data_IF_334597886181
#
_entry.id   IF_334597886181
#
_cell.length_a   1.000
_cell.length_b   1.000
_cell.length_c   1.000
_cell.angle_alpha   90.00
_cell.angle_beta   90.00
_cell.angle_gamma   90.00
#
_symmetry.space_group_name_H-M   'P 1'
#
loop_
_entity.id
_entity.type
_entity.pdbx_description
1 polymer ?
#
# COMPACT_ATOMS: atom_id res chain seq x y z
N UNK A 1 -14.12 -11.64 14.75
CA UNK A 1 -12.90 -10.61 14.57
C UNK A 1 -13.36 -9.52 14.68
N UNK A 2 -13.42 -9.14 15.79
CA UNK A 2 -14.02 -7.20 16.17
C UNK A 2 -12.96 -6.61 15.43
N UNK A 3 -13.78 -5.51 14.80
CA UNK A 3 -12.11 -4.78 14.48
C UNK A 3 -11.95 -4.01 16.01
N UNK A 4 -10.73 -3.57 15.96
CA UNK A 4 -10.22 -2.74 17.32
C UNK A 4 -10.84 -1.91 17.61
N UNK A 5 -11.73 -1.53 18.26
CA UNK A 5 -12.42 0.00 18.51
C UNK A 5 -11.71 1.27 18.55
N UNK A 6 -10.23 1.10 18.38
CA UNK A 6 -9.10 2.31 18.16
C UNK A 6 -8.62 2.62 16.60
N UNK A 7 -9.49 1.51 15.74
CA UNK A 7 -9.06 1.75 14.43
C UNK A 7 -9.94 2.62 13.73
N UNK A 8 -8.98 4.30 13.32
CA UNK A 8 -9.83 5.00 12.57
C UNK A 8 -10.81 4.05 11.25
N UNK A 9 -11.97 5.05 11.26
CA UNK A 9 -13.10 4.21 9.99
C UNK A 9 -12.70 4.43 9.34
N UNK A 10 -12.46 4.25 7.93
CA UNK A 10 -12.48 4.43 6.58
C UNK A 10 -12.99 5.57 6.49
N UNK A 11 -11.89 6.61 6.05
CA UNK A 11 -12.62 8.02 4.96
C UNK A 11 -13.86 8.22 3.87
N UNK A 12 -14.01 8.17 3.76
CA UNK A 12 -15.21 8.55 2.64
C UNK A 12 -14.43 9.26 1.53
N UNK A 13 -13.16 9.99 1.58
CA UNK A 13 -12.58 10.62 0.41
C UNK A 13 -11.47 9.51 -0.10
N UNK A 14 -11.01 8.35 0.91
CA UNK A 14 -9.82 6.80 1.01
C UNK A 14 -10.99 6.27 -0.51
N UNK A 15 -12.66 5.98 0.81
CA UNK A 15 -13.76 5.08 -0.58
C UNK A 15 -13.50 5.56 -1.71
N UNK A 16 -13.81 6.69 -1.63
CA UNK A 16 -14.08 7.26 -2.99
C UNK A 16 -12.90 7.33 -4.48
N UNK A 17 -11.79 7.48 -3.88
CA UNK A 17 -10.48 7.57 -4.77
C UNK A 17 -10.13 6.37 -4.70
N UNK A 18 -10.14 4.93 -4.20
CA UNK A 18 -9.69 3.72 -4.58
C UNK A 18 -10.96 3.18 -5.51
N UNK A 19 -12.23 3.95 -5.36
CA UNK A 19 -12.94 3.28 -6.42
C UNK A 19 -12.78 4.27 -7.35
N UNK A 20 -11.94 4.99 -7.96
CA UNK A 20 -11.79 6.07 -8.74
C UNK A 20 -10.57 5.58 -9.87
N UNK A 21 -9.94 4.81 -9.26
CA UNK A 21 -8.78 3.80 -9.69
C UNK A 21 -9.41 3.18 -11.11
N UNK A 22 -8.50 3.35 -12.29
CA UNK A 22 -8.95 2.30 -13.65
C UNK A 22 -8.46 1.37 -13.67
N UNK A 23 -8.87 0.16 -13.49
CA UNK A 23 -8.08 -0.74 -13.89
C UNK A 23 -8.03 -1.71 -12.39
N UNK A 24 -8.07 -1.50 -11.18
CA UNK A 24 -7.97 -1.91 -10.33
C UNK A 24 -9.57 -2.59 -9.50
N UNK A 25 -9.66 -3.91 -9.09
CA UNK A 25 -11.08 -3.83 -8.38
C UNK A 25 -10.96 -2.99 -7.23
N UNK A 26 -11.64 -2.95 -6.57
CA UNK A 26 -11.74 -2.31 -5.49
C UNK A 26 -12.06 -2.73 -3.95
N UNK A 27 -10.65 -2.69 -3.38
CA UNK A 27 -10.05 -3.23 -1.70
C UNK A 27 -10.81 -3.49 -1.25
N UNK A 28 -11.96 -4.52 -0.92
CA UNK A 28 -12.41 -5.13 0.07
C UNK A 28 -11.75 -5.43 1.02
N UNK A 29 -11.06 -6.41 0.87
CA UNK A 29 -10.35 -7.07 1.65
C UNK A 29 -9.67 -6.49 2.85
N UNK A 30 -8.80 -5.08 2.21
CA UNK A 30 -7.67 -4.19 2.47
C UNK A 30 -8.45 -3.33 3.18
N UNK A 31 -9.76 -2.61 2.38
CA UNK A 31 -10.57 -1.32 3.44
C UNK A 31 -11.22 -2.10 5.01
N UNK A 32 -11.58 -3.79 4.74
CA UNK A 32 -12.53 -4.45 5.89
C UNK A 32 -11.59 -4.84 7.03
N UNK A 33 -10.42 -5.08 6.55
CA UNK A 33 -9.37 -5.81 7.45
C UNK A 33 -8.50 -4.45 8.60
N UNK A 34 -8.12 -3.87 7.09
CA UNK A 34 -6.28 -2.90 7.46
C UNK A 34 -6.82 -1.18 6.80
N UNK A 35 -8.42 -0.75 7.64
CA UNK A 35 -8.69 0.60 6.95
C UNK A 35 -8.03 1.88 7.03
N UNK A 36 -7.12 1.59 8.19
CA UNK A 36 -5.97 2.26 8.87
C UNK A 36 -4.66 2.64 7.26
N UNK A 37 -4.92 1.42 6.66
CA UNK A 37 -3.51 1.49 5.64
C UNK A 37 -4.44 2.26 4.33
N UNK A 38 -5.53 1.88 4.17
CA UNK A 38 -5.86 2.27 3.06
C UNK A 38 -6.37 4.05 2.98
N UNK A 39 -6.55 4.57 4.48
CA UNK A 39 -6.29 5.86 4.82
C UNK A 39 -5.03 6.43 4.25
N UNK A 40 -3.82 5.80 5.02
CA UNK A 40 -2.42 6.11 4.73
C UNK A 40 -1.86 6.42 3.16
N UNK A 41 -2.57 5.45 2.65
CA UNK A 41 -2.42 5.21 1.06
C UNK A 41 -3.14 6.73 0.02
N UNK A 42 -4.42 6.81 0.59
CA UNK A 42 -4.92 8.04 0.19
C UNK A 42 -4.30 9.17 0.75
N UNK A 43 -3.91 9.41 2.04
CA UNK A 43 -2.97 10.76 2.51
C UNK A 43 -1.79 10.96 1.67
N UNK A 44 -1.01 9.72 0.87
CA UNK A 44 -0.10 9.63 -0.07
C UNK A 44 -0.74 10.07 -1.20
N UNK A 45 -1.60 10.27 -1.52
CA UNK A 45 -2.25 10.06 -3.46
C UNK A 45 -1.42 11.35 -3.92
N UNK A 46 -1.31 12.40 -3.39
CA UNK A 46 -0.89 13.44 -3.76
C UNK A 46 0.79 13.21 -4.44
N UNK A 47 1.79 12.50 -4.10
CA UNK A 47 2.65 12.22 -4.22
C UNK A 47 2.72 10.80 -4.09
N UNK A 48 3.47 10.57 -5.36
CA UNK A 48 3.64 9.37 -5.84
C UNK A 48 5.10 8.65 -5.68
N UNK A 49 6.36 9.30 -5.14
CA UNK A 49 7.41 8.61 -4.52
C UNK A 49 6.94 8.22 -2.70
N UNK A 50 5.94 8.93 -2.16
CA UNK A 50 5.74 8.30 -0.81
C UNK A 50 4.68 7.72 -1.17
N UNK A 51 3.71 6.76 -1.97
CA UNK A 51 2.97 6.14 -2.20
C UNK A 51 3.84 4.67 -2.42
N UNK A 52 4.69 4.73 -3.36
CA UNK A 52 6.14 4.03 -3.67
C UNK A 52 6.75 3.60 -2.60
N UNK A 53 7.23 4.28 -1.60
CA UNK A 53 7.81 3.82 -0.85
C UNK A 53 7.11 3.28 0.41
N UNK A 54 5.48 4.16 0.77
CA UNK A 54 4.35 3.37 1.29
C UNK A 54 4.43 1.83 1.32
N UNK A 55 4.33 0.77 -0.06
CA UNK A 55 4.32 0.13 -1.11
C UNK A 55 5.46 -0.74 -0.34
N UNK A 56 6.45 -0.59 -0.71
CA UNK A 56 7.47 -1.19 -0.57
C UNK A 56 7.61 -1.14 1.15
N UNK A 57 7.64 -0.28 2.24
CA UNK A 57 7.43 -0.44 3.58
C UNK A 57 6.25 -1.62 3.85
N UNK A 58 5.10 -1.29 3.21
CA UNK A 58 4.59 -2.37 3.65
C UNK A 58 4.75 -3.96 3.09
N UNK A 59 5.26 -4.29 1.76
CA UNK A 59 5.83 -5.51 1.34
C UNK A 59 7.22 -6.29 1.33
N UNK A 60 7.59 -5.20 1.85
CA UNK A 60 9.46 -5.47 2.16
C UNK A 60 9.26 -5.79 3.45
N UNK A 61 7.80 -5.57 3.89
CA UNK A 61 8.51 -5.76 6.08
C UNK A 61 9.41 -6.79 6.04
N UNK A 62 10.40 -7.00 6.70
CA UNK A 62 11.67 -7.29 6.63
C UNK A 62 11.91 -7.97 8.19
N UNK A 63 10.69 -8.22 8.73
CA UNK A 63 10.14 -8.22 10.57
C UNK A 63 10.32 -9.82 10.41
N UNK A 64 10.97 -10.38 10.36
CA UNK A 64 10.61 -11.88 11.07
C UNK A 64 9.72 -12.28 11.75
N UNK A 65 8.86 -11.87 12.32
CA UNK A 65 8.13 -12.03 13.73
C UNK A 65 6.88 -11.92 13.46
N UNK A 66 6.00 -11.05 12.65
CA UNK A 66 4.29 -10.77 12.35
C UNK A 66 3.87 -11.70 11.53
N UNK A 67 3.09 -12.00 11.62
CA UNK A 67 2.13 -12.77 10.76
C UNK A 67 1.50 -11.98 9.94
N UNK A 68 2.06 -12.27 8.70
CA UNK A 68 1.62 -11.47 7.29
C UNK A 68 0.59 -11.05 7.35
N UNK A 69 0.49 -10.15 5.93
CA UNK A 69 -0.81 -9.94 5.24
C UNK A 69 -1.93 -11.54 5.14
N UNK A 70 -2.85 -11.76 5.31
CA UNK A 70 -3.50 -12.38 4.53
C UNK A 70 -3.54 -12.33 3.17
N UNK A 71 -3.67 -13.85 2.15
CA UNK A 71 -2.83 -13.64 0.60
C UNK A 71 -4.19 -12.74 0.14
N UNK A 72 -5.58 -12.49 0.52
CA UNK A 72 -6.41 -11.76 -0.21
C UNK A 72 -6.14 -10.09 -0.04
N UNK A 73 -5.25 -9.76 0.94
CA UNK A 73 -4.93 -8.05 1.28
C UNK A 73 -3.71 -8.35 0.26
N UNK A 74 -2.64 -9.09 0.29
CA UNK A 74 -1.46 -8.93 -0.20
C UNK A 74 -1.86 -9.16 -1.93
N UNK A 75 -2.63 -9.31 -2.84
CA UNK A 75 -2.91 -9.48 -3.54
C UNK A 75 -3.74 -7.91 -4.07
N UNK A 76 -4.84 -7.33 -3.09
CA UNK A 76 -5.38 -5.95 -3.33
C UNK A 76 -4.44 -5.27 -3.28
N UNK A 77 -3.23 -5.61 -2.52
CA UNK A 77 -2.37 -4.50 -2.25
C UNK A 77 -0.88 -4.40 -3.34
N UNK A 78 -0.64 -5.83 -4.16
CA UNK A 78 0.13 -5.48 -5.08
C UNK A 78 -0.58 -5.21 -6.57
N UNK A 79 -2.24 -5.14 -6.62
CA UNK A 79 -2.72 -4.81 -7.26
C UNK A 79 -2.61 -3.26 -7.57
N UNK A 80 -2.97 -2.77 -6.53
CA UNK A 80 -3.41 -1.30 -5.87
C UNK A 80 -1.49 -0.66 -6.36
N UNK A 81 -0.32 -1.36 -5.83
CA UNK A 81 0.73 -1.08 -6.09
C UNK A 81 1.19 -0.65 -7.58
N UNK A 82 0.57 -1.84 -8.59
CA UNK A 82 0.53 -2.18 -9.68
C UNK A 82 0.26 -0.63 -10.79
N UNK A 83 -1.23 -0.13 -10.17
CA UNK A 83 -1.97 0.69 -10.82
C UNK A 83 -1.61 1.90 -10.43
N UNK A 84 -1.09 2.19 -9.69
CA UNK A 84 -0.67 3.26 -8.90
C UNK A 84 0.76 3.79 -9.37
N UNK A 85 1.56 2.38 -8.77
CA UNK A 85 2.95 2.75 -9.52
C UNK A 85 3.35 2.43 -11.15
N UNK A 86 2.39 2.46 -11.95
CA UNK A 86 2.28 2.05 -12.92
C UNK A 86 3.18 2.59 -14.10
N UNK A 87 4.47 2.79 -13.38
CA UNK A 87 6.17 3.54 -14.58
C UNK A 87 6.86 2.49 -14.07
N UNK A 88 7.19 1.80 -15.19
CA UNK A 88 8.36 1.24 -15.60
C UNK A 88 9.92 2.00 -15.51
N UNK A 89 9.57 2.65 -14.51
CA UNK A 89 11.21 3.20 -14.44
C UNK A 89 12.09 2.46 -13.49
N UNK A 90 12.45 1.76 -13.79
CA UNK A 90 13.61 0.90 -12.73
C UNK A 90 13.61 1.72 -12.05
N UNK A 91 14.18 0.72 -10.14
CA UNK A 91 14.19 1.99 -9.53
C UNK A 91 16.42 2.46 -10.13
N UNK A 92 16.13 4.03 -10.51
CA UNK A 92 17.01 4.15 -10.19
C UNK A 92 18.17 3.90 -9.25
N UNK A 93 18.59 2.93 -9.34
CA UNK A 93 19.77 2.42 -7.77
C UNK A 93 20.61 3.82 -8.13
N UNK A 94 20.26 4.87 -6.97
CA UNK A 94 20.61 5.83 -6.66
C UNK A 94 21.86 4.92 -5.86
N UNK A 95 23.44 4.96 -7.05
CA UNK A 95 24.66 4.20 -6.19
C UNK A 95 25.09 4.36 -4.70
N UNK A 96 24.39 4.34 -3.66
CA UNK A 96 24.31 4.68 -2.33
C UNK A 96 24.84 3.69 -1.52
N UNK A 97 25.18 2.39 -2.34
CA UNK A 97 26.24 0.54 -2.03
C UNK A 97 27.47 1.42 -2.73
N UNK A 98 28.04 2.10 -2.64
CA UNK A 98 29.35 2.56 -2.94
C UNK A 98 30.31 1.39 -1.88
N UNK A 99 29.72 -0.33 -1.56
CA UNK A 99 31.10 -0.81 -1.13
C UNK A 99 32.23 -1.26 -2.17
N UNK A 100 32.75 -0.14 -1.92
CA UNK A 100 34.48 -0.26 -2.70
C UNK A 100 35.20 -0.34 -1.89
N UNK A 101 35.80 -2.10 -2.12
CA UNK A 101 37.49 -2.15 -1.45
C UNK A 101 37.19 -1.84 0.12
#
# INVERSE_FOLDING_TARGET
MAADPNEPPLHPDTDAWLRALPGVDYPEALVARFPRIANALAAARDDPDALRQRFDELLHDHRGGRRGFPFDVLMELLALRDALVLDDRPPEQDDATKWVS
#
